data_IF_308387266540
#
_entry.id   IF_308387266540
#
_cell.length_a   1.000
_cell.length_b   1.000
_cell.length_c   1.000
_cell.angle_alpha   90.00
_cell.angle_beta   90.00
_cell.angle_gamma   90.00
#
_symmetry.space_group_name_H-M   'P 1'
#
loop_
_entity.id
_entity.type
_entity.pdbx_description
1 polymer ?
#
# COMPACT_ATOMS: atom_id res chain seq x y z
N UNK A 1 -2.76 12.27 4.61
CA UNK A 1 -2.40 11.30 4.23
C UNK A 1 -3.99 10.23 4.39
N UNK A 2 -3.76 8.72 3.77
CA UNK A 2 -4.34 7.95 3.97
C UNK A 2 -4.58 6.27 4.79
N UNK A 3 -4.56 5.87 5.08
CA UNK A 3 -4.16 4.31 5.67
C UNK A 3 -5.55 3.35 4.94
N UNK A 4 -4.85 2.70 3.86
CA UNK A 4 -5.99 1.71 3.31
C UNK A 4 -5.80 -0.01 3.79
N UNK A 5 -6.82 -0.58 4.32
CA UNK A 5 -6.21 -1.61 4.87
C UNK A 5 -6.89 -2.49 3.60
N UNK A 6 -6.19 -3.80 2.90
CA UNK A 6 -7.03 -4.55 1.97
C UNK A 6 -6.94 -5.77 2.93
N UNK A 7 -7.93 -6.44 3.02
CA UNK A 7 -8.24 -8.39 3.93
C UNK A 7 -8.58 -8.36 2.35
N UNK A 8 -8.05 -9.88 2.06
CA UNK A 8 -7.90 -10.77 1.56
C UNK A 8 -8.15 -12.34 2.14
N UNK A 9 -9.44 -12.59 2.86
CA UNK A 9 -9.41 -13.91 3.79
C UNK A 9 -8.85 -15.27 2.88
N UNK A 10 -9.93 -15.35 1.57
CA UNK A 10 -10.17 -16.55 1.00
C UNK A 10 -9.33 -15.54 -0.41
N UNK A 11 -8.25 -15.78 -0.49
CA UNK A 11 -6.98 -15.18 -1.62
C UNK A 11 -7.49 -14.77 -3.10
N UNK A 12 -7.68 -13.46 -3.00
CA UNK A 12 -8.49 -13.63 -4.71
C UNK A 12 -7.33 -11.89 -5.12
N UNK A 13 -6.63 -11.24 -4.55
CA UNK A 13 -6.11 -10.17 -5.04
C UNK A 13 -5.17 -10.55 -5.47
N UNK A 14 -4.40 -10.21 -6.94
CA UNK A 14 -3.99 -10.69 -7.51
C UNK A 14 -2.95 -9.23 -7.38
N UNK A 15 -1.76 -9.82 -8.14
CA UNK A 15 -0.54 -8.62 -8.47
C UNK A 15 -1.75 -7.45 -9.07
N UNK A 16 -2.32 -7.93 -10.74
CA UNK A 16 -2.63 -6.59 -11.41
C UNK A 16 -3.58 -5.63 -10.14
N UNK A 17 -4.26 -6.53 -9.36
CA UNK A 17 -5.36 -5.75 -8.69
C UNK A 17 -4.55 -5.07 -7.48
N UNK A 18 -3.73 -5.69 -7.06
CA UNK A 18 -2.67 -4.60 -6.42
C UNK A 18 -2.17 -3.23 -6.83
N UNK A 19 -1.83 -3.28 -7.93
CA UNK A 19 -0.45 -2.69 -8.94
C UNK A 19 -1.98 -1.50 -9.03
N UNK A 20 -3.35 -1.63 -9.35
CA UNK A 20 -4.48 -0.43 -9.85
C UNK A 20 -4.72 0.10 -8.87
N UNK A 21 -4.77 -0.55 -7.50
CA UNK A 21 -4.70 0.45 -6.50
C UNK A 21 -3.82 1.23 -6.09
N UNK A 22 -2.44 0.93 -6.39
CA UNK A 22 -1.18 1.93 -6.41
C UNK A 22 -1.49 2.58 -7.49
N UNK A 23 -1.71 2.26 -8.74
CA UNK A 23 -1.53 3.59 -9.82
C UNK A 23 -2.93 4.50 -9.32
N UNK A 24 -4.17 4.23 -8.97
CA UNK A 24 -5.27 4.96 -8.35
C UNK A 24 -4.96 6.35 -7.33
N UNK A 25 -3.91 5.50 -6.47
CA UNK A 25 -3.16 6.32 -5.50
C UNK A 25 -2.05 7.54 -6.27
N UNK A 26 -1.47 6.93 -7.06
CA UNK A 26 -0.57 7.96 -7.89
C UNK A 26 -1.34 8.65 -8.82
N UNK A 27 -1.98 8.33 -9.20
CA UNK A 27 -2.98 9.46 -10.02
C UNK A 27 -3.70 10.22 -9.84
N UNK A 28 -4.23 10.00 -8.16
CA UNK A 28 -4.89 10.80 -7.14
C UNK A 28 -3.64 11.77 -6.58
N UNK A 29 -2.44 11.86 -6.63
CA UNK A 29 -1.42 12.80 -6.48
C UNK A 29 -1.04 12.13 -4.84
N UNK A 30 -0.94 11.12 -5.04
CA UNK A 30 -0.45 10.48 -3.71
C UNK A 30 1.69 10.81 -3.71
N UNK A 31 2.24 11.21 -2.58
CA UNK A 31 3.40 11.67 -3.20
C UNK A 31 4.12 10.93 -2.45
N UNK A 32 4.33 9.80 -1.20
CA UNK A 32 4.99 8.32 -1.28
C UNK A 32 4.01 7.48 -0.60
N UNK A 33 4.25 6.26 -1.24
CA UNK A 33 3.22 5.58 -0.31
C UNK A 33 4.12 4.12 0.27
N UNK A 34 3.57 3.31 1.09
CA UNK A 34 4.04 2.35 1.85
C UNK A 34 3.10 1.55 1.77
N UNK A 35 3.94 -0.27 1.22
CA UNK A 35 2.91 -1.27 1.72
C UNK A 35 3.64 -1.91 2.81
N UNK A 36 2.26 -3.00 3.35
CA UNK A 36 2.80 -3.26 5.04
C UNK A 36 1.95 -4.37 4.65
N UNK A 37 2.48 -5.79 5.44
CA UNK A 37 2.00 -6.99 5.46
C UNK A 37 1.98 -7.16 7.00
N UNK A 38 1.76 -8.64 7.38
CA UNK A 38 1.83 -9.26 8.54
C UNK A 38 0.90 -8.14 9.90
N UNK A 39 1.55 -8.46 10.51
CA UNK A 39 0.63 -8.09 11.96
C UNK A 39 1.83 -8.16 12.82
N UNK A 40 2.12 -6.72 13.92
CA UNK A 40 2.81 -6.26 14.98
C UNK A 40 4.32 -6.86 14.52
N UNK A 41 4.94 -7.66 15.45
CA UNK A 41 6.60 -8.05 14.79
C UNK A 41 6.88 -8.44 13.56
N UNK A 42 5.84 -9.28 13.08
CA UNK A 42 5.94 -9.52 11.90
C UNK A 42 5.89 -8.84 10.94
N UNK A 43 5.82 -7.63 11.02
CA UNK A 43 4.96 -6.91 10.20
C UNK A 43 6.26 -6.12 9.11
N UNK A 44 6.17 -6.74 7.30
CA UNK A 44 6.68 -6.43 6.32
C UNK A 44 6.39 -5.20 5.94
N UNK A 45 7.20 -4.10 5.27
CA UNK A 45 7.02 -3.00 4.93
C UNK A 45 8.05 -2.70 3.87
N UNK A 46 7.66 -2.08 2.73
CA UNK A 46 8.42 -2.06 0.89
C UNK A 46 7.65 -0.48 0.74
N UNK A 47 8.72 0.20 0.59
CA UNK A 47 8.28 1.62 0.10
C UNK A 47 8.04 1.68 -1.42
N UNK A 48 7.00 2.11 -1.81
CA UNK A 48 6.83 1.90 -3.31
C UNK A 48 7.18 2.94 -4.05
N UNK A 49 8.28 2.52 -4.87
CA UNK A 49 8.79 3.68 -5.73
C UNK A 49 8.41 3.51 -7.35
N UNK A 50 8.52 4.52 -8.35
CA UNK A 50 7.92 4.33 -9.85
C UNK A 50 8.63 2.84 -10.24
N UNK A 51 9.19 2.51 -9.67
CA UNK A 51 10.09 1.10 -10.70
C UNK A 51 9.55 0.14 -9.40
N UNK A 52 8.33 0.13 -8.70
CA UNK A 52 8.22 -1.10 -7.86
C UNK A 52 7.37 -1.71 -8.86
N UNK A 53 7.24 -3.04 -8.47
CA UNK A 53 6.64 -4.12 -9.57
C UNK A 53 6.53 -5.20 -8.44
N UNK A 54 5.26 -5.80 -8.20
CA UNK A 54 4.87 -6.91 -7.83
C UNK A 54 3.87 -7.61 -9.34
N UNK A 55 4.51 -9.36 -8.23
CA UNK A 55 4.01 -10.31 -9.09
C UNK A 55 4.16 -11.65 -8.00
N UNK A 56 4.07 -12.75 -8.27
CA UNK A 56 3.59 -13.89 -7.24
C UNK A 56 1.95 -13.98 -7.49
N UNK A 57 1.58 -14.53 -6.65
CA UNK A 57 -0.25 -14.95 -6.73
C UNK A 57 -0.77 -14.44 -5.75
N UNK A 58 -1.79 -14.36 -5.88
CA UNK A 58 -3.07 -13.78 -4.49
C UNK A 58 -2.92 -14.66 -3.25
N UNK A 59 -2.86 -14.02 -2.34
CA UNK A 59 -2.12 -14.81 -0.81
C UNK A 59 -0.82 -14.42 -0.59
N UNK A 60 -0.25 -14.56 -1.57
CA UNK A 60 1.65 -14.66 -1.80
C UNK A 60 2.10 -13.15 -2.52
N UNK A 61 1.68 -12.14 -2.02
CA UNK A 61 1.97 -10.88 -3.36
C UNK A 61 3.50 -10.66 -3.18
N UNK A 62 4.37 -10.52 -4.34
CA UNK A 62 5.88 -9.97 -4.24
C UNK A 62 5.95 -8.98 -5.07
N UNK A 63 6.07 -8.09 -3.52
CA UNK A 63 6.42 -6.27 -3.84
C UNK A 63 8.62 -6.17 -3.66
N UNK A 64 8.66 -6.10 -4.54
CA UNK A 64 9.95 -5.58 -4.81
C UNK A 64 10.81 -7.10 -3.97
N UNK A 65 10.71 -7.95 -4.50
CA UNK A 65 11.17 -9.21 -4.17
C UNK A 65 10.81 -9.77 -2.72
N UNK A 66 9.95 -8.71 -2.13
CA UNK A 66 9.48 -9.00 -0.84
C UNK A 66 8.06 -9.72 -0.79
N UNK A 67 8.00 -11.26 -0.01
CA UNK A 67 7.06 -12.05 0.05
C UNK A 67 5.62 -11.58 0.90
N UNK A 68 4.67 -11.27 0.51
CA UNK A 68 3.64 -10.33 1.60
C UNK A 68 2.39 -10.97 1.64
N UNK A 69 2.17 -11.39 2.64
CA UNK A 69 0.27 -12.02 2.85
C UNK A 69 -0.01 -11.20 3.31
N UNK A 70 -2.15 -11.61 3.16
CA UNK A 70 -3.03 -10.50 4.02
C UNK A 70 -2.76 -10.88 5.10
N UNK A 71 -3.30 -9.45 5.86
CA UNK A 71 -4.12 -8.40 5.11
C UNK A 71 -2.92 -7.34 5.14
N UNK A 72 -3.33 -6.70 4.51
CA UNK A 72 -2.04 -5.47 3.42
C UNK A 72 -3.15 -4.32 3.82
N UNK A 73 -1.35 -3.51 3.93
CA UNK A 73 -2.06 -1.89 4.26
C UNK A 73 -0.93 -0.94 3.34
N UNK A 74 -1.83 -0.27 2.80
CA UNK A 74 -1.20 0.88 1.92
C UNK A 74 -0.90 2.40 2.69
N UNK A 75 0.11 3.09 2.95
CA UNK A 75 -0.23 4.18 3.43
C UNK A 75 0.30 5.24 2.37
N UNK A 76 -0.13 6.00 2.53
CA UNK A 76 -0.06 7.13 1.19
C UNK A 76 0.13 8.81 2.05
N UNK A 77 0.70 9.19 1.17
CA UNK A 77 0.79 10.57 1.88
C UNK A 77 0.69 11.50 0.46
N UNK A 78 -0.34 12.17 0.86
CA UNK A 78 -1.06 13.43 -0.11
C UNK A 78 -2.42 13.80 0.45
N UNK A 79 -3.21 14.45 -0.53
CA UNK A 79 -4.65 15.18 0.58
C UNK A 79 -5.46 14.32 0.58
N UNK A 80 -5.74 13.96 2.26
CA UNK A 80 -6.35 13.22 2.39
C UNK A 80 -7.94 12.80 1.86
N UNK A 81 -8.52 13.87 1.69
CA UNK A 81 -10.28 13.93 1.00
C UNK A 81 -9.71 13.40 -0.65
N UNK A 82 -8.85 13.98 -1.37
CA UNK A 82 -8.67 13.42 -2.30
C UNK A 82 -8.40 12.16 -2.51
N UNK A 83 -7.01 11.83 -2.03
CA UNK A 83 -7.13 10.11 -1.72
C UNK A 83 -8.19 9.45 -1.36
N UNK A 84 -8.85 9.23 -0.51
CA UNK A 84 -9.94 9.01 -0.28
C UNK A 84 -11.16 8.50 -0.82
N UNK A 85 -11.25 9.81 -1.87
CA UNK A 85 -12.73 9.86 -2.68
C UNK A 85 -11.71 9.16 -4.36
N UNK A 86 -10.66 9.16 -5.00
CA UNK A 86 -10.11 8.16 -5.50
C UNK A 86 -10.34 6.66 -5.14
N UNK A 87 -10.29 6.46 -4.26
CA UNK A 87 -10.22 4.61 -3.60
C UNK A 87 -11.86 4.55 -4.01
N UNK A 88 -13.01 5.86 -3.95
CA UNK A 88 -14.30 5.17 -3.74
C UNK A 88 -15.07 5.56 -5.44
N UNK A 89 -14.11 5.93 -5.97
CA UNK A 89 -15.03 5.89 -7.66
C UNK A 89 -15.23 4.67 -8.09
N UNK A 90 -17.03 4.64 -8.46
CA UNK A 90 -17.38 3.34 -8.77
C UNK A 90 -16.62 2.97 -10.13
N UNK A 91 -16.46 1.42 -9.83
CA UNK A 91 -15.38 0.86 -10.63
C UNK A 91 -13.87 0.44 -10.65
N UNK A 92 -13.58 1.52 -10.09
CA UNK A 92 -12.06 2.01 -9.52
C UNK A 92 -11.46 0.74 -8.60
N UNK A 93 -10.69 1.47 -7.37
CA UNK A 93 -10.17 0.51 -6.99
C UNK A 93 -10.70 0.03 -5.70
N UNK A 94 -11.43 0.30 -5.28
CA UNK A 94 -12.48 -0.32 -4.15
C UNK A 94 -13.27 -1.24 -4.37
N UNK A 95 -13.96 -1.25 -5.41
CA UNK A 95 -14.82 -2.25 -6.51
C UNK A 95 -14.02 -3.26 -6.50
N UNK A 96 -12.43 -3.42 -7.69
CA UNK A 96 -11.64 -4.30 -7.78
C UNK A 96 -11.45 -5.19 -7.28
N UNK A 97 -11.00 -4.73 -5.96
CA UNK A 97 -11.06 -5.74 -4.47
C UNK A 97 -11.86 -6.35 -4.48
N UNK A 98 -13.03 -5.67 -4.36
CA UNK A 98 -14.47 -6.45 -3.79
C UNK A 98 -14.47 -7.22 -4.61
N UNK A 99 -14.56 -6.95 -5.98
CA UNK A 99 -14.87 -7.91 -7.51
C UNK A 99 -14.16 -9.64 -7.17
N UNK A 100 -13.28 -9.44 -6.49
CA UNK A 100 -12.24 -10.69 -6.40
C UNK A 100 -12.28 -11.09 -4.37
N UNK A 101 -13.57 -10.68 -4.00
CA UNK A 101 -13.65 -10.93 -2.62
C UNK A 101 -12.89 -10.34 -1.35
N UNK A 102 -11.78 -9.42 -1.64
CA UNK A 102 -11.50 -8.77 -0.50
C UNK A 102 -12.16 -7.62 -0.25
N UNK A 103 -11.93 -6.96 1.02
CA UNK A 103 -12.15 -6.19 1.61
C UNK A 103 -11.49 -5.17 1.73
N UNK A 104 -11.53 -3.53 0.58
CA UNK A 104 -10.58 -2.38 1.23
C UNK A 104 -11.64 -1.22 2.11
N UNK A 105 -10.51 -0.79 3.43
CA UNK A 105 -11.25 0.23 4.72
C UNK A 105 -10.11 1.09 4.07
N UNK A 106 -11.00 2.45 4.08
CA UNK A 106 -9.69 3.70 3.81
C UNK A 106 -9.81 4.62 5.22
N UNK A 107 -8.99 4.80 5.87
CA UNK A 107 -8.62 6.34 7.03
C UNK A 107 -8.06 7.31 6.38
N UNK A 108 -8.39 8.46 6.76
CA UNK A 108 -8.25 9.53 6.21
C UNK A 108 -7.42 9.70 7.82
N UNK A 109 -6.06 10.40 7.35
CA UNK A 109 -5.40 11.10 8.83
C UNK A 109 -4.37 12.18 7.99
N UNK A 110 -4.79 13.21 9.03
CA UNK A 110 -3.85 14.56 8.67
C UNK A 110 -2.17 14.50 8.72
N UNK A 111 -1.64 13.04 9.44
CA UNK A 111 -0.15 13.02 9.36
C UNK A 111 -0.19 11.20 9.69
N UNK A 112 0.58 10.66 8.89
CA UNK A 112 0.77 9.41 8.42
C UNK A 112 2.11 9.39 9.14
N UNK A 113 2.27 8.26 10.08
CA UNK A 113 4.17 7.89 10.10
C UNK A 113 4.39 6.96 9.21
N UNK A 114 5.28 7.64 8.31
CA UNK A 114 5.42 5.80 6.84
C UNK A 114 7.32 6.15 7.32
N UNK A 115 7.33 5.34 8.44
CA UNK A 115 8.73 4.82 8.73
C UNK A 115 9.74 4.25 7.58
N UNK A 116 9.44 3.05 6.45
CA UNK A 116 9.92 2.63 5.62
C UNK A 116 10.35 3.78 4.41
N UNK A 117 9.47 4.63 4.54
CA UNK A 117 9.71 5.82 3.60
C UNK A 117 10.90 6.89 3.78
N UNK A 118 11.33 6.91 4.56
CA UNK A 118 11.82 7.97 5.33
C UNK A 118 13.33 7.54 5.84
N UNK A 119 13.39 5.87 5.66
CA UNK A 119 14.71 5.80 5.84
C UNK A 119 15.71 5.52 5.10
N UNK A 120 16.91 6.88 5.19
CA UNK A 120 17.42 6.96 3.61
C UNK A 120 18.43 5.42 3.93
N UNK A 121 18.96 5.13 2.58
CA UNK A 121 18.96 3.68 2.31
C UNK A 121 20.85 3.82 3.02
N UNK A 122 20.97 2.99 3.36
CA UNK A 122 21.63 2.71 4.70
C UNK A 122 22.39 3.66 5.27
N UNK A 123 21.98 4.11 5.44
CA UNK A 123 22.65 4.74 5.67
C UNK A 123 23.20 5.04 6.04
N UNK A 124 23.13 5.77 6.26
CA UNK A 124 23.40 5.58 6.45
C UNK A 124 23.96 6.27 6.90
N UNK A 125 23.87 7.20 7.07
CA UNK A 125 24.14 6.82 7.82
C UNK A 125 24.00 7.71 8.65
N UNK A 126 23.72 7.97 8.44
CA UNK A 126 24.22 8.07 9.18
C UNK A 126 23.81 8.52 10.01
N UNK A 127 23.51 8.68 9.60
CA UNK A 127 23.57 8.85 10.86
C UNK A 127 23.27 9.40 11.04
N UNK A 128 23.20 10.10 11.12
CA UNK A 128 22.90 10.62 11.37
C UNK A 128 23.15 10.70 12.00
N UNK A 129 22.45 11.08 12.19
CA UNK A 129 22.06 11.06 12.31
C UNK A 129 22.54 11.63 12.50
N UNK A 130 22.58 11.73 12.79
CA UNK A 130 22.23 11.94 13.28
C UNK A 130 21.81 11.79 13.71
#
# INVERSE_FOLDING_TARGET
GVTITIEDIAPGVSPETMLDVINELRAAGAEAMEIRSGQGDQQTAVRVGVDTWVTGTAGALVVDNVTMNPPYSILAIGDPPTLAAAMNIPGGAMDSVKRVGGTMTVQQADTIDVTALRQPKPRQYAQPVK
#
